data_IF_410699661035
#
_entry.id   IF_410699661035
#
_cell.length_a   1.000
_cell.length_b   1.000
_cell.length_c   1.000
_cell.angle_alpha   90.00
_cell.angle_beta   90.00
_cell.angle_gamma   90.00
#
_symmetry.space_group_name_H-M   'P 1'
#
loop_
_entity.id
_entity.type
_entity.pdbx_description
1 polymer ?
#
# COMPACT_ATOMS: atom_id res chain seq x y z
N UNK A 1 -12.02 -8.23 18.86
CA UNK A 1 -11.61 -9.48 17.83
C UNK A 1 -12.40 -9.25 16.09
N UNK A 2 -10.97 -8.60 15.62
CA UNK A 2 -11.42 -7.83 14.29
C UNK A 2 -11.78 -9.23 13.16
N UNK A 3 -12.37 -8.59 12.30
CA UNK A 3 -13.01 -9.94 11.32
C UNK A 3 -12.82 -9.81 10.02
N UNK A 4 -12.80 -10.73 8.62
CA UNK A 4 -12.19 -10.78 7.72
C UNK A 4 -12.98 -10.57 6.41
N UNK A 5 -11.95 -10.46 5.84
CA UNK A 5 -12.09 -10.71 4.20
C UNK A 5 -10.99 -11.74 3.26
N UNK A 6 -11.71 -12.25 2.66
CA UNK A 6 -11.21 -13.62 1.85
C UNK A 6 -10.42 -13.35 0.46
N UNK A 7 -9.60 -13.82 -0.17
CA UNK A 7 -9.05 -14.38 -1.40
C UNK A 7 -7.55 -15.28 -1.74
N UNK A 8 -7.41 -16.17 -2.59
CA UNK A 8 -6.52 -17.07 -3.09
C UNK A 8 -6.29 -16.69 -4.63
N UNK A 9 -4.96 -17.25 -5.16
CA UNK A 9 -3.48 -17.92 -5.04
C UNK A 9 -2.93 -17.22 -5.09
N UNK A 10 -2.00 -18.14 -5.02
CA UNK A 10 -0.50 -17.71 -6.40
C UNK A 10 0.05 -18.52 -7.27
N UNK A 11 0.57 -18.21 -8.26
CA UNK A 11 0.75 -18.86 -9.62
C UNK A 11 1.95 -17.71 -10.03
N UNK A 12 3.25 -18.73 -10.31
CA UNK A 12 4.51 -17.98 -10.34
C UNK A 12 5.15 -18.05 -12.26
N UNK A 13 5.13 -16.56 -12.78
CA UNK A 13 5.84 -16.93 -13.96
C UNK A 13 7.75 -16.19 -13.70
N UNK A 14 8.06 -16.90 -14.77
CA UNK A 14 9.63 -16.61 -14.66
C UNK A 14 9.53 -15.52 -16.07
N UNK A 15 10.64 -14.90 -16.17
CA UNK A 15 10.72 -13.99 -17.48
C UNK A 15 11.74 -14.03 -17.95
N UNK A 16 12.56 -14.32 -18.96
CA UNK A 16 13.77 -14.69 -19.88
C UNK A 16 13.98 -12.98 -20.44
N UNK A 17 15.09 -12.82 -19.73
CA UNK A 17 15.54 -11.39 -20.84
C UNK A 17 16.60 -11.42 -22.14
N UNK A 18 16.25 -10.56 -22.69
CA UNK A 18 17.03 -10.58 -24.25
C UNK A 18 17.49 -9.21 -24.24
N UNK A 19 18.60 -9.31 -24.30
CA UNK A 19 19.86 -8.70 -24.80
C UNK A 19 20.05 -7.64 -26.32
N UNK A 20 19.73 -6.85 -26.65
CA UNK A 20 20.11 -6.20 -27.79
C UNK A 20 21.24 -4.88 -26.99
N UNK A 21 22.36 -4.64 -27.59
CA UNK A 21 23.06 -3.92 -27.26
C UNK A 21 23.20 -2.50 -28.44
N UNK A 22 22.87 -1.56 -27.45
CA UNK A 22 23.50 0.09 -28.52
C UNK A 22 24.77 0.61 -27.67
N UNK A 23 26.06 0.34 -28.59
CA UNK A 23 26.81 1.92 -28.45
C UNK A 23 26.51 3.26 -28.46
N UNK A 24 26.76 3.76 -27.43
CA UNK A 24 26.44 5.28 -27.73
C UNK A 24 27.60 6.18 -27.36
N UNK A 25 28.47 6.44 -27.78
CA UNK A 25 29.65 7.48 -27.56
C UNK A 25 29.33 9.23 -27.49
N UNK A 26 28.79 9.74 -26.32
CA UNK A 26 28.86 11.09 -26.00
C UNK A 26 29.46 10.95 -24.60
N UNK A 27 30.55 12.12 -24.86
CA UNK A 27 31.65 12.77 -23.45
C UNK A 27 30.16 13.78 -22.57
N UNK A 28 29.37 13.40 -22.36
CA UNK A 28 28.44 14.00 -21.24
C UNK A 28 29.79 14.04 -20.01
N UNK A 29 30.13 15.09 -19.60
CA UNK A 29 31.01 15.37 -17.89
C UNK A 29 30.15 14.74 -17.18
N UNK A 30 31.30 14.37 -15.94
CA UNK A 30 30.71 13.58 -14.80
C UNK A 30 29.48 14.20 -13.77
N UNK A 31 29.57 15.57 -13.88
CA UNK A 31 28.71 16.66 -13.28
C UNK A 31 27.38 16.99 -14.49
N UNK A 32 27.33 16.65 -15.38
CA UNK A 32 25.97 16.38 -16.38
C UNK A 32 25.02 15.69 -16.41
N UNK A 33 26.11 14.56 -16.49
CA UNK A 33 25.72 13.40 -16.21
C UNK A 33 24.84 13.16 -14.12
N UNK A 34 25.41 13.42 -12.97
CA UNK A 34 24.68 13.73 -12.11
C UNK A 34 23.43 14.25 -11.98
N UNK A 35 23.82 15.82 -12.52
CA UNK A 35 22.64 16.99 -12.80
C UNK A 35 21.40 16.52 -13.49
N UNK A 36 21.70 15.21 -14.72
CA UNK A 36 20.73 14.64 -15.52
C UNK A 36 20.29 13.52 -14.44
N UNK A 37 21.55 12.69 -13.97
CA UNK A 37 20.29 11.81 -12.95
C UNK A 37 19.46 11.99 -11.87
N UNK A 38 19.95 13.08 -11.47
CA UNK A 38 19.32 13.92 -9.93
C UNK A 38 17.99 14.21 -10.89
N UNK A 39 17.63 15.30 -11.87
CA UNK A 39 16.47 15.70 -12.36
C UNK A 39 15.46 14.58 -12.89
N UNK A 40 16.18 13.50 -13.80
CA UNK A 40 15.09 12.05 -13.41
C UNK A 40 14.53 11.26 -12.46
N UNK A 41 15.59 11.36 -11.40
CA UNK A 41 15.16 10.87 -9.65
C UNK A 41 13.98 11.94 -9.39
N UNK A 42 14.04 13.06 -9.42
CA UNK A 42 13.39 14.25 -8.81
C UNK A 42 12.18 13.64 -9.71
N UNK A 43 12.10 13.86 -10.81
CA UNK A 43 10.63 13.60 -11.84
C UNK A 43 9.78 12.80 -10.90
N UNK A 44 10.59 11.65 -10.99
CA UNK A 44 10.10 10.44 -10.73
C UNK A 44 9.94 10.43 -8.91
N UNK A 45 10.67 10.53 -8.06
CA UNK A 45 10.15 11.16 -6.52
C UNK A 45 9.39 11.79 -6.62
N UNK A 46 8.76 13.28 -7.54
CA UNK A 46 7.42 13.43 -7.61
C UNK A 46 6.13 13.10 -7.98
N UNK A 47 6.52 12.32 -8.68
CA UNK A 47 5.40 11.47 -9.62
C UNK A 47 5.00 10.16 -8.43
N UNK A 48 6.17 9.71 -8.01
CA UNK A 48 5.57 8.74 -6.99
C UNK A 48 5.06 9.27 -5.49
N UNK A 49 5.42 10.63 -5.15
CA UNK A 49 4.90 11.51 -4.05
C UNK A 49 4.16 12.15 -4.17
N UNK A 50 3.16 12.78 -5.45
CA UNK A 50 2.22 13.38 -5.92
C UNK A 50 0.81 12.92 -4.92
N UNK A 51 0.77 11.85 -4.78
CA UNK A 51 -0.49 11.32 -3.96
C UNK A 51 -0.73 12.08 -2.93
N UNK A 52 -2.25 12.45 -2.09
CA UNK A 52 -2.38 12.21 -0.81
C UNK A 52 -2.33 11.46 0.22
N UNK A 53 -2.22 10.20 -0.79
CA UNK A 53 -1.90 9.22 0.43
C UNK A 53 -0.28 8.88 0.50
N UNK A 54 0.62 9.30 -0.32
CA UNK A 54 2.40 9.69 -0.17
C UNK A 54 2.54 9.95 1.25
N UNK A 55 1.97 11.54 1.82
CA UNK A 55 1.69 12.31 3.06
C UNK A 55 2.00 11.30 4.16
N UNK A 56 1.31 10.14 4.19
CA UNK A 56 0.80 9.10 5.17
C UNK A 56 2.37 8.36 5.40
N UNK A 57 3.83 8.46 4.26
CA UNK A 57 4.78 7.93 4.68
C UNK A 57 5.15 8.35 5.84
N UNK A 58 5.21 9.29 6.15
CA UNK A 58 5.59 10.20 7.26
C UNK A 58 5.16 9.94 8.60
N UNK A 59 5.71 10.01 9.76
CA UNK A 59 5.04 9.44 11.02
C UNK A 59 4.67 10.55 11.67
N UNK A 60 4.57 11.62 11.52
CA UNK A 60 4.00 12.90 12.06
C UNK A 60 3.05 13.34 11.16
N UNK A 61 2.74 12.74 9.73
CA UNK A 61 1.41 13.17 9.29
C UNK A 61 0.42 11.52 9.92
N UNK A 62 1.14 10.52 10.22
CA UNK A 62 -0.03 9.66 10.70
C UNK A 62 -0.72 9.93 11.98
N UNK A 63 0.47 10.19 12.74
CA UNK A 63 -0.11 10.69 13.92
C UNK A 63 -1.13 11.62 14.02
N UNK A 64 -0.53 12.68 13.20
CA UNK A 64 -1.84 13.70 13.24
C UNK A 64 -3.60 13.54 12.99
N UNK A 65 -3.59 12.37 12.61
CA UNK A 65 -4.67 11.68 12.31
C UNK A 65 -5.47 11.15 13.36
N UNK A 66 -5.20 11.18 14.30
CA UNK A 66 -5.69 10.47 15.89
C UNK A 66 -6.21 11.69 16.42
N UNK A 67 -6.62 12.41 15.99
CA UNK A 67 -7.35 13.43 16.70
C UNK A 67 -8.40 12.96 17.66
N UNK A 68 -9.10 11.96 17.94
CA UNK A 68 -10.44 11.38 18.72
C UNK A 68 -9.97 9.67 19.26
N UNK A 69 -8.88 9.54 19.30
CA UNK A 69 -8.18 8.25 19.80
C UNK A 69 -8.61 8.29 21.13
N UNK A 70 -9.23 7.00 21.75
CA UNK A 70 -9.61 6.51 22.99
C UNK A 70 -8.96 6.11 23.90
N UNK A 71 -7.29 5.67 23.27
CA UNK A 71 -6.74 4.75 24.12
C UNK A 71 -5.22 5.44 24.32
N UNK A 72 -4.92 6.46 24.72
CA UNK A 72 -3.44 6.97 24.46
C UNK A 72 -3.10 7.12 26.50
N UNK A 73 -3.69 7.28 27.41
CA UNK A 73 -3.11 7.68 28.95
C UNK A 73 -2.59 5.92 29.19
N UNK A 74 -3.49 5.26 28.93
CA UNK A 74 -3.77 3.62 29.42
C UNK A 74 -3.72 2.59 28.72
N UNK A 75 -2.99 2.41 27.50
CA UNK A 75 -3.20 1.09 26.59
C UNK A 75 -1.73 0.97 26.22
N UNK A 76 -1.88 -0.41 25.18
CA UNK A 76 -0.79 -0.86 24.43
C UNK A 76 -0.95 -0.01 22.86
N UNK A 77 -2.16 -0.19 22.58
CA UNK A 77 -2.72 0.73 21.48
C UNK A 77 -2.91 2.69 21.28
N UNK A 78 -1.70 2.91 21.95
CA UNK A 78 -1.54 4.35 22.01
C UNK A 78 -1.67 4.56 20.53
N UNK A 79 -2.29 6.28 20.49
CA UNK A 79 -2.08 6.62 18.72
C UNK A 79 -0.55 7.04 18.65
N UNK A 80 0.73 7.13 19.28
CA UNK A 80 1.87 7.15 19.02
C UNK A 80 2.48 5.71 18.46
N UNK A 81 2.08 5.09 19.18
CA UNK A 81 1.78 3.23 19.10
C UNK A 81 1.43 2.44 17.59
N UNK A 82 0.28 3.41 17.41
CA UNK A 82 -0.65 3.12 16.37
C UNK A 82 0.38 4.04 14.50
N UNK A 83 0.54 4.98 14.69
CA UNK A 83 1.52 5.27 14.04
C UNK A 83 3.14 5.02 13.63
N UNK A 84 3.93 4.51 14.74
CA UNK A 84 4.76 4.01 14.64
C UNK A 84 4.48 2.21 14.16
N UNK A 85 3.24 1.60 14.03
CA UNK A 85 3.16 0.76 13.58
C UNK A 85 2.67 0.94 12.06
N UNK A 86 2.71 1.92 11.40
CA UNK A 86 2.28 2.32 10.50
C UNK A 86 1.40 3.04 9.87
N UNK A 87 0.14 2.89 10.96
CA UNK A 87 -1.50 3.03 11.00
C UNK A 87 -1.75 4.40 10.86
N UNK A 88 -2.66 4.61 10.22
CA UNK A 88 -3.67 6.25 10.36
C UNK A 88 -4.88 6.04 10.20
N UNK A 89 -5.64 7.13 10.94
CA UNK A 89 -7.29 7.02 10.76
C UNK A 89 -7.31 7.55 9.20
N UNK A 90 -8.06 6.90 8.69
CA UNK A 90 -8.83 7.01 7.15
C UNK A 90 -9.53 8.49 7.28
N UNK A 91 -10.54 8.04 7.90
CA UNK A 91 -12.10 9.25 8.51
C UNK A 91 -12.16 9.35 9.94
N UNK A 92 -12.20 10.77 9.73
CA UNK A 92 -12.83 11.67 11.28
C UNK A 92 -14.48 10.91 11.40
N UNK A 93 -14.95 10.14 10.89
CA UNK A 93 -15.95 9.34 11.42
C UNK A 93 -16.24 8.19 11.84
N UNK A 94 -15.12 7.98 11.62
CA UNK A 94 -14.91 6.32 12.30
C UNK A 94 -13.57 6.34 12.93
N UNK A 95 -13.17 7.23 14.10
CA UNK A 95 -12.16 7.36 14.57
C UNK A 95 -11.38 5.88 15.13
N UNK A 96 -11.89 4.66 15.15
CA UNK A 96 -11.37 3.66 15.41
C UNK A 96 -10.95 2.51 14.41
N UNK A 97 -11.13 2.76 13.46
CA UNK A 97 -11.29 2.34 12.05
C UNK A 97 -9.45 2.94 11.24
N UNK A 98 -8.54 2.23 11.04
CA UNK A 98 -7.41 2.77 10.58
C UNK A 98 -6.98 1.83 9.62
N UNK A 99 -6.03 2.62 8.83
CA UNK A 99 -5.92 1.81 7.99
C UNK A 99 -4.04 1.97 7.76
N UNK A 100 -3.00 0.95 7.27
CA UNK A 100 -1.84 1.40 7.37
C UNK A 100 -1.38 2.05 5.91
N UNK A 101 -0.30 2.82 6.14
CA UNK A 101 -0.09 4.11 5.02
C UNK A 101 0.93 3.34 3.71
N UNK A 102 1.39 1.48 3.89
CA UNK A 102 2.28 0.94 3.24
C UNK A 102 1.51 -0.18 2.64
N UNK A 103 0.80 -0.54 3.35
CA UNK A 103 0.14 -2.37 2.74
C UNK A 103 -1.72 -1.93 2.54
N UNK A 104 -1.94 -1.12 2.92
CA UNK A 104 -3.61 -0.91 2.73
C UNK A 104 -4.41 -1.97 3.80
N UNK A 105 -3.86 -2.70 4.87
CA UNK A 105 -4.15 -2.92 5.98
C UNK A 105 -5.48 -2.66 6.64
N UNK A 106 -6.67 -2.66 6.65
CA UNK A 106 -7.23 -1.93 7.13
C UNK A 106 -7.94 -2.59 8.18
N UNK A 107 -7.95 -2.25 9.51
CA UNK A 107 -8.46 -2.73 11.09
C UNK A 107 -9.28 -1.93 12.03
N UNK A 108 -10.27 -2.52 12.39
CA UNK A 108 -11.12 -2.05 13.26
C UNK A 108 -11.35 -2.56 14.53
N UNK A 109 -12.02 -1.97 15.39
CA UNK A 109 -12.72 -2.75 17.19
C UNK A 109 -11.20 -3.10 17.77
N UNK A 110 -10.08 -2.52 17.89
CA UNK A 110 -8.99 -2.50 18.73
C UNK A 110 -9.22 -2.27 20.59
N UNK A 111 -8.53 -3.12 20.87
CA UNK A 111 -9.01 -3.75 22.35
C UNK A 111 -7.84 -2.76 23.11
N UNK A 112 -7.86 -2.03 24.18
CA UNK A 112 -6.72 -1.34 24.98
C UNK A 112 -5.44 -2.52 25.24
N UNK A 113 -5.32 -3.59 25.03
CA UNK A 113 -3.79 -4.12 25.52
C UNK A 113 -3.43 -4.40 24.04
N UNK A 114 -4.19 -4.40 22.87
CA UNK A 114 -3.66 -4.44 21.66
C UNK A 114 -2.34 -3.95 21.62
N UNK A 115 -1.46 -4.69 20.90
CA UNK A 115 -0.01 -4.31 20.62
C UNK A 115 -0.52 -3.88 18.68
N UNK A 116 -0.68 -3.02 18.11
CA UNK A 116 -0.79 -2.62 16.97
C UNK A 116 0.61 -3.44 16.03
N UNK A 117 1.83 -3.75 16.37
CA UNK A 117 2.83 -4.16 15.53
C UNK A 117 2.79 -5.50 15.15
N UNK A 118 2.13 -6.30 16.34
CA UNK A 118 1.67 -7.70 16.62
C UNK A 118 0.68 -7.84 15.48
N UNK A 119 -0.58 -7.19 15.99
CA UNK A 119 -1.52 -7.73 14.67
C UNK A 119 -1.17 -6.91 13.34
N UNK A 120 -0.29 -5.80 13.14
CA UNK A 120 0.10 -5.78 11.90
C UNK A 120 0.73 -7.23 11.21
N UNK A 121 1.64 -7.61 11.90
CA UNK A 121 2.65 -8.77 11.42
C UNK A 121 1.56 -10.06 11.32
N UNK A 122 0.61 -9.98 12.05
CA UNK A 122 -0.22 -10.97 12.28
C UNK A 122 -1.69 -11.32 11.12
N UNK A 123 -1.67 -10.00 10.80
CA UNK A 123 -3.20 -9.49 9.80
C UNK A 123 -2.46 -9.74 8.53
N UNK A 124 -1.14 -8.50 8.21
CA UNK A 124 -0.90 -8.79 6.87
C UNK A 124 -0.49 -10.94 6.39
N UNK A 125 -0.18 -11.49 7.27
CA UNK A 125 0.17 -13.00 7.01
C UNK A 125 -1.28 -13.11 6.42
N UNK A 126 -2.43 -13.08 7.16
CA UNK A 126 -3.72 -13.76 7.14
C UNK A 126 -4.84 -12.99 6.46
N UNK A 127 -3.96 -12.05 5.56
CA UNK A 127 -5.04 -11.65 4.57
C UNK A 127 -3.85 -11.35 3.29
N UNK A 128 -2.78 -12.02 3.20
CA UNK A 128 -1.78 -12.72 2.26
C UNK A 128 -1.22 -11.10 1.56
N UNK A 129 -0.85 -10.23 2.17
CA UNK A 129 -1.02 -8.75 2.32
C UNK A 129 0.68 -8.54 2.02
N UNK A 130 1.88 -8.10 1.29
CA UNK A 130 3.00 -7.94 1.46
C UNK A 130 3.51 -6.28 1.85
N UNK A 131 3.50 -6.37 3.17
CA UNK A 131 3.87 -5.18 3.89
C UNK A 131 5.45 -5.09 3.27
N UNK A 132 5.93 -3.80 2.74
CA UNK A 132 7.61 -3.20 2.64
C UNK A 132 7.91 -2.45 3.93
N UNK A 133 7.03 -2.30 4.67
CA UNK A 133 7.71 -1.85 5.98
C UNK A 133 7.80 -2.36 7.36
N UNK A 134 6.87 -3.65 7.14
CA UNK A 134 6.86 -4.35 8.39
C UNK A 134 8.76 -5.61 8.03
N UNK A 135 9.36 -5.22 6.49
CA UNK A 135 10.39 -5.79 6.31
C UNK A 135 11.24 -5.20 6.76
N UNK A 136 11.21 -3.99 6.63
CA UNK A 136 12.07 -3.21 7.50
C UNK A 136 12.64 -3.24 8.76
N UNK A 137 11.23 -4.05 9.69
CA UNK A 137 11.33 -4.94 11.06
C UNK A 137 11.22 -3.45 11.98
N UNK A 138 10.43 -2.04 11.64
CA UNK A 138 10.67 -1.23 12.19
C UNK A 138 11.69 0.21 12.65
N UNK A 139 12.44 -0.31 11.42
CA UNK A 139 13.46 0.39 11.60
C UNK A 139 13.12 1.70 11.86
N UNK A 140 13.52 3.11 12.38
CA UNK A 140 12.64 4.24 12.68
C UNK A 140 13.07 4.80 11.83
N UNK A 141 11.96 6.51 11.62
CA UNK A 141 11.94 7.25 10.51
C UNK A 141 13.37 7.52 9.97
N UNK A 142 14.11 8.27 11.19
CA UNK A 142 15.47 8.92 11.43
C UNK A 142 16.36 7.95 10.67
N UNK A 143 16.15 6.51 10.48
CA UNK A 143 17.29 5.84 10.31
C UNK A 143 16.92 4.93 8.83
N UNK A 144 16.28 5.47 8.04
CA UNK A 144 15.92 5.21 6.67
C UNK A 144 16.90 6.17 5.62
N UNK A 145 17.67 4.83 5.03
CA UNK A 145 18.38 5.07 3.74
C UNK A 145 17.44 5.76 2.85
N UNK A 146 17.93 6.58 1.64
CA UNK A 146 17.16 7.15 0.60
C UNK A 146 16.29 5.50 -0.24
N UNK A 147 17.29 4.87 -0.52
CA UNK A 147 17.23 3.57 -0.48
C UNK A 147 15.57 2.88 -0.38
N UNK A 148 15.64 2.96 1.04
CA UNK A 148 14.58 2.43 1.96
C UNK A 148 13.21 3.23 1.50
N UNK A 149 13.46 4.63 2.07
CA UNK A 149 12.44 5.65 1.84
C UNK A 149 11.80 5.51 -0.28
N UNK A 150 12.74 5.56 -0.96
CA UNK A 150 12.16 4.96 -2.24
C UNK A 150 11.54 3.28 -2.36
N UNK A 151 11.77 2.37 -1.60
CA UNK A 151 11.62 1.48 -1.31
C UNK A 151 10.09 1.05 -1.10
N UNK A 152 9.92 1.99 -0.02
CA UNK A 152 8.56 2.08 1.03
C UNK A 152 7.70 3.06 -0.43
N UNK A 153 8.05 3.75 -0.94
CA UNK A 153 7.10 4.68 -1.67
C UNK A 153 6.78 3.70 -3.34
N UNK A 154 7.64 2.96 -3.76
CA UNK A 154 7.38 2.28 -4.70
C UNK A 154 6.56 1.13 -4.74
N UNK A 155 6.51 0.56 -3.14
CA UNK A 155 5.79 -0.93 -2.85
C UNK A 155 4.80 -0.23 -2.65
N UNK A 156 4.16 1.58 -2.42
CA UNK A 156 2.68 1.53 -1.72
C UNK A 156 1.78 1.89 -3.13
N UNK A 157 3.00 2.26 -4.12
CA UNK A 157 2.13 2.33 -5.46
C UNK A 157 2.00 1.34 -6.47
N UNK A 158 2.62 -0.07 -6.05
CA UNK A 158 2.55 -1.13 -6.56
C UNK A 158 1.23 -1.11 -5.75
N UNK A 159 0.92 -1.23 -4.26
CA UNK A 159 -0.16 -2.14 -3.29
C UNK A 159 -1.42 -1.15 -4.15
N UNK A 160 -1.43 0.19 -4.74
CA UNK A 160 -2.62 0.70 -4.66
C UNK A 160 -3.12 0.32 -6.35
N UNK A 161 -1.96 0.37 -7.29
CA UNK A 161 -2.21 -0.12 -8.60
C UNK A 161 -3.07 -1.47 -8.64
N UNK A 162 -2.23 -2.49 -7.63
CA UNK A 162 -3.24 -3.87 -7.67
C UNK A 162 -4.83 -3.68 -6.71
N UNK A 163 -4.46 -2.73 -5.97
CA UNK A 163 -5.96 -2.50 -5.11
C UNK A 163 -7.39 -2.05 -6.19
N UNK A 164 -6.48 -1.38 -7.09
CA UNK A 164 -6.99 -0.88 -8.17
C UNK A 164 -7.34 -1.49 -9.39
N UNK A 165 -6.55 -2.04 -9.36
CA UNK A 165 -6.68 -3.44 -10.51
C UNK A 165 -7.84 -4.90 -10.26
N UNK A 166 -7.87 -4.67 -8.61
CA UNK A 166 -8.75 -6.02 -8.14
C UNK A 166 -10.08 -5.27 -8.40
N UNK A 167 -10.43 -3.80 -8.11
CA UNK A 167 -11.76 -3.34 -8.04
C UNK A 167 -12.06 -3.00 -9.52
N UNK A 168 -11.23 -2.81 -10.68
CA UNK A 168 -12.21 -3.13 -11.92
C UNK A 168 -12.41 -4.46 -12.56
N UNK A 169 -11.29 -5.62 -11.74
CA UNK A 169 -11.62 -7.12 -12.25
C UNK A 169 -13.12 -7.14 -11.51
N UNK A 170 -13.62 -6.99 -10.27
CA UNK A 170 -14.85 -7.26 -9.89
C UNK A 170 -16.25 -6.89 -10.47
N UNK A 171 -15.58 -5.24 -10.88
CA UNK A 171 -17.17 -4.46 -11.86
C UNK A 171 -16.57 -5.22 -13.29
N UNK A 172 -15.90 -5.48 -13.96
CA UNK A 172 -16.19 -6.90 -15.28
C UNK A 172 -16.68 -7.84 -14.82
N UNK A 173 -16.36 -8.93 -13.88
CA UNK A 173 -17.08 -9.74 -13.16
C UNK A 173 -18.60 -10.19 -13.18
N UNK A 174 -19.15 -8.76 -12.16
CA UNK A 174 -20.62 -8.47 -12.22
C UNK A 174 -21.20 -7.91 -13.19
N UNK A 175 -20.63 -7.53 -14.06
CA UNK A 175 -21.35 -7.36 -15.60
C UNK A 175 -21.27 -8.23 -16.36
N UNK A 176 -19.89 -9.09 -16.35
CA UNK A 176 -20.28 -10.38 -17.01
C UNK A 176 -21.54 -11.51 -16.85
N UNK A 177 -21.77 -11.65 -15.52
CA UNK A 177 -23.01 -12.38 -14.86
C UNK A 177 -23.92 -12.07 -15.36
N UNK A 178 -24.70 -10.56 -15.02
CA UNK A 178 -25.51 -9.51 -15.24
C UNK A 178 -25.72 -10.06 -17.30
N UNK A 179 -24.35 -9.93 -17.83
CA UNK A 179 -25.10 -10.22 -19.46
C UNK A 179 -25.14 -11.41 -19.47
N UNK A 180 -24.51 -12.68 -18.91
CA UNK A 180 -24.75 -13.66 -19.25
C UNK A 180 -26.17 -14.33 -18.87
N UNK A 181 -26.69 -13.51 -17.44
CA UNK A 181 -28.15 -13.89 -17.08
C UNK A 181 -28.97 -13.36 -18.19
N UNK A 182 -29.07 -12.19 -19.05
CA UNK A 182 -29.82 -11.70 -19.97
C UNK A 182 -29.96 -12.29 -21.34
N UNK A 183 -28.67 -12.88 -21.82
CA UNK A 183 -28.61 -13.79 -22.52
C UNK A 183 -29.21 -15.27 -22.71
N UNK A 184 -29.16 -16.02 -21.53
CA UNK A 184 -30.04 -17.20 -21.17
C UNK A 184 -31.65 -16.56 -20.93
N UNK A 185 -32.07 -15.40 -20.20
CA UNK A 185 -33.53 -15.02 -20.54
C UNK A 185 -34.03 -15.23 -21.99
N UNK A 186 -33.24 -14.29 -23.05
CA UNK A 186 -33.11 -13.61 -24.11
C UNK A 186 -33.62 -15.27 -25.08
N UNK A 187 -32.65 -16.01 -24.86
CA UNK A 187 -32.38 -17.41 -25.45
C UNK A 187 -34.64 -18.33 -24.95
N UNK A 188 -34.42 -18.50 -23.94
CA UNK A 188 -35.70 -18.88 -23.21
C UNK A 188 -36.89 -18.40 -23.95
N UNK A 189 -36.82 -17.00 -24.53
CA UNK A 189 -37.95 -16.07 -24.63
C UNK A 189 -38.37 -16.39 -26.22
N UNK A 190 -37.00 -17.23 -27.06
CA UNK A 190 -37.13 -17.74 -28.29
C UNK A 190 -37.42 -18.98 -28.31
N UNK A 191 -38.13 -19.73 -27.36
CA UNK A 191 -38.30 -21.20 -27.44
C UNK A 191 -39.91 -21.38 -27.02
#
# INVERSE_FOLDING_TARGET
>A
MVRYGLCRTRESLSVSYCHCGGYFSSTTNLHDFEELFEADMDAKLMSLTSNKLSDMLFLENRLKTFKKWPYDENATCTSQKMADAGFYVMSPNKPDTVICAFCLLELDGWEPEDNPWEEHCKREKSHSLDCAYLKLKGKPEKEWTVADFYGLAVARQVTLARAQAMELIKKVEVKAEATMQEMMAAKRKKR
#
